data_IF_026359544845
#
_entry.id   IF_026359544845
#
_cell.length_a   1.000
_cell.length_b   1.000
_cell.length_c   1.000
_cell.angle_alpha   90.00
_cell.angle_beta   90.00
_cell.angle_gamma   90.00
#
_symmetry.space_group_name_H-M   'P 1'
#
loop_
_entity.id
_entity.type
_entity.pdbx_description
1 polymer ?
#
# COMPACT_ATOMS: atom_id res chain seq x y z
N UNK A 1 -8.72 -15.83 -8.76
CA UNK A 1 -8.66 -16.00 -7.68
C UNK A 1 -7.39 -14.94 -6.86
N UNK A 2 -7.53 -13.15 -7.12
CA UNK A 2 -6.98 -12.29 -6.77
C UNK A 2 -7.32 -10.99 -6.81
N UNK A 3 -8.71 -11.19 -7.20
CA UNK A 3 -9.64 -9.93 -7.17
C UNK A 3 -10.44 -9.79 -6.24
N UNK A 4 -10.21 -10.86 -4.77
CA UNK A 4 -10.50 -10.40 -4.02
C UNK A 4 -9.66 -10.06 -2.90
N UNK A 5 -8.39 -9.35 -3.32
CA UNK A 5 -7.60 -8.71 -2.62
C UNK A 5 -6.91 -7.32 -3.03
N UNK A 6 -8.14 -6.45 -3.38
CA UNK A 6 -7.91 -5.35 -3.63
C UNK A 6 -8.35 -4.51 -2.05
N UNK A 7 -7.84 -3.55 -1.85
CA UNK A 7 -7.89 -2.43 -0.76
C UNK A 7 -9.25 -1.90 -0.39
N UNK A 8 -10.29 -1.65 -1.94
CA UNK A 8 -11.69 -1.13 -2.06
C UNK A 8 -11.69 -0.28 -0.52
N UNK A 9 -12.35 -0.35 0.47
CA UNK A 9 -13.16 0.45 1.54
C UNK A 9 -12.09 0.18 2.74
N UNK A 10 -11.17 -0.91 3.13
CA UNK A 10 -10.09 -0.92 3.89
C UNK A 10 -9.34 -0.18 3.93
N UNK A 11 -8.25 0.31 5.50
CA UNK A 11 -7.40 1.22 5.45
C UNK A 11 -5.91 0.17 4.69
N UNK A 12 -4.73 1.13 4.23
CA UNK A 12 -4.00 0.53 3.69
C UNK A 12 -3.56 -0.09 4.63
N UNK A 13 -3.31 0.01 5.88
CA UNK A 13 -2.56 -0.54 7.27
C UNK A 13 -3.36 -2.43 7.34
N UNK A 14 -4.57 -2.21 6.93
CA UNK A 14 -5.12 -3.47 6.73
C UNK A 14 -5.20 -4.53 6.19
N UNK A 15 -4.83 -3.67 4.92
CA UNK A 15 -4.50 -4.51 3.52
C UNK A 15 -3.23 -5.13 3.28
N UNK A 16 -2.23 -4.30 3.93
CA UNK A 16 -0.79 -4.41 3.91
C UNK A 16 -0.13 -5.58 5.15
N UNK A 17 -0.84 -5.61 6.43
CA UNK A 17 -1.01 -6.71 7.03
C UNK A 17 -1.60 -8.24 6.75
N UNK A 18 -2.48 -8.11 6.46
CA UNK A 18 -3.22 -8.97 5.43
C UNK A 18 -1.71 -9.89 4.31
N UNK A 19 -1.68 -9.01 3.85
CA UNK A 19 -0.58 -9.27 2.25
C UNK A 19 0.48 -9.91 3.50
N UNK A 20 1.23 -9.22 4.32
CA UNK A 20 2.30 -9.62 4.96
C UNK A 20 1.96 -11.19 5.52
N UNK A 21 0.67 -11.35 6.45
CA UNK A 21 0.66 -12.86 6.81
C UNK A 21 0.57 -14.00 5.65
N UNK A 22 0.19 -13.25 4.36
CA UNK A 22 0.28 -14.39 3.33
C UNK A 22 1.74 -14.65 2.62
N UNK A 23 2.65 -13.43 2.82
CA UNK A 23 3.59 -13.79 2.62
C UNK A 23 4.82 -14.52 3.76
N UNK A 24 4.14 -14.47 4.98
CA UNK A 24 5.00 -15.23 5.76
C UNK A 24 4.23 -16.55 5.84
N UNK A 25 3.07 -17.16 5.49
CA UNK A 25 2.57 -18.16 5.44
C UNK A 25 3.91 -18.69 3.81
N UNK A 26 3.95 -18.34 2.86
CA UNK A 26 4.31 -18.44 1.95
C UNK A 26 5.82 -18.72 2.32
N UNK A 27 6.90 -17.90 2.74
CA UNK A 27 7.70 -18.11 3.20
C UNK A 27 8.28 -19.52 4.14
N UNK A 28 7.26 -19.51 4.85
CA UNK A 28 7.24 -21.00 5.68
C UNK A 28 6.71 -22.51 5.01
N UNK A 29 6.39 -22.13 4.04
CA UNK A 29 5.81 -23.24 2.61
C UNK A 29 7.25 -23.53 1.91
N UNK A 30 8.14 -22.71 1.57
CA UNK A 30 9.18 -22.53 0.89
C UNK A 30 10.46 -23.21 1.67
N UNK A 31 10.74 -22.88 2.55
CA UNK A 31 11.49 -23.96 3.36
C UNK A 31 12.86 -23.25 2.78
N UNK A 32 13.03 -22.10 2.47
CA UNK A 32 14.53 -21.85 1.69
C UNK A 32 15.33 -21.80 3.03
N UNK A 33 16.11 -23.23 2.65
CA UNK A 33 17.66 -23.38 3.73
C UNK A 33 18.53 -22.80 3.07
N UNK A 34 18.97 -21.48 3.39
CA UNK A 34 19.62 -20.39 3.04
C UNK A 34 21.42 -20.93 3.51
N UNK A 35 22.08 -21.58 2.68
CA UNK A 35 23.61 -21.73 3.43
C UNK A 35 24.04 -20.56 3.15
N UNK A 36 23.93 -19.46 2.70
CA UNK A 36 24.98 -18.16 2.28
C UNK A 36 24.14 -17.44 2.80
N UNK A 37 24.56 -15.97 4.04
CA UNK A 37 23.62 -14.88 4.70
C UNK A 37 23.73 -13.94 3.45
N UNK A 38 25.24 -14.02 2.39
CA UNK A 38 24.88 -12.95 1.18
C UNK A 38 23.62 -13.41 0.20
N UNK A 39 23.56 -14.37 0.12
CA UNK A 39 22.31 -14.96 -0.75
C UNK A 39 21.05 -14.73 0.38
N UNK A 40 20.92 -14.66 1.06
CA UNK A 40 19.96 -14.64 2.19
C UNK A 40 19.54 -12.71 1.72
N UNK A 41 20.27 -12.27 1.54
CA UNK A 41 20.46 -11.03 1.74
C UNK A 41 19.86 -10.52 0.35
N UNK A 42 20.14 -11.02 -0.44
CA UNK A 42 20.42 -11.06 -2.07
C UNK A 42 18.72 -11.80 -2.41
N UNK A 43 18.11 -12.18 -1.76
CA UNK A 43 16.56 -12.93 -1.77
C UNK A 43 15.57 -12.27 -1.86
N UNK A 44 16.12 -11.72 -0.03
CA UNK A 44 15.14 -10.92 0.72
C UNK A 44 15.01 -9.41 -0.38
N UNK A 45 16.11 -9.40 -1.00
CA UNK A 45 15.93 -7.71 -1.72
C UNK A 45 14.68 -7.94 -2.95
N UNK A 46 14.85 -9.18 -3.71
CA UNK A 46 14.18 -9.76 -4.68
C UNK A 46 12.94 -10.03 -4.38
N UNK A 47 12.38 -10.49 -3.15
CA UNK A 47 10.89 -10.75 -2.22
C UNK A 47 10.65 -9.45 -1.98
N UNK A 48 11.16 -8.76 -1.73
CA UNK A 48 11.21 -7.13 -1.01
C UNK A 48 10.33 -6.39 -2.70
N UNK A 49 10.99 -6.65 -3.65
CA UNK A 49 10.97 -5.89 -4.87
C UNK A 49 9.28 -6.52 -5.27
N UNK A 50 9.11 -7.90 -5.29
CA UNK A 50 8.35 -8.71 -5.61
C UNK A 50 6.76 -8.69 -4.89
N UNK A 51 7.13 -8.17 -3.46
CA UNK A 51 6.27 -7.35 -3.01
C UNK A 51 5.74 -6.24 -2.93
N UNK A 52 6.37 -5.17 -3.64
CA UNK A 52 6.30 -4.06 -3.44
C UNK A 52 4.99 -3.98 -4.99
N UNK A 53 5.75 -5.02 -5.99
CA UNK A 53 4.82 -5.61 -7.31
C UNK A 53 3.09 -5.89 -7.27
N UNK A 54 3.46 -6.84 -6.32
CA UNK A 54 2.06 -7.41 -5.47
C UNK A 54 1.16 -6.44 -5.05
N UNK A 55 1.84 -5.50 -4.28
CA UNK A 55 1.41 -4.31 -3.10
C UNK A 55 0.65 -3.07 -3.93
N UNK A 56 1.28 -2.98 -5.29
CA UNK A 56 0.95 -1.70 -5.93
C UNK A 56 -0.30 -1.72 -6.61
N UNK A 57 -0.65 -2.76 -7.39
CA UNK A 57 -1.93 -2.97 -8.46
C UNK A 57 -3.11 -3.26 -7.11
N UNK A 58 -3.59 -3.92 -6.09
CA UNK A 58 -3.99 -3.58 -5.02
C UNK A 58 -4.83 -2.38 -4.51
N UNK A 59 -3.90 -1.52 -4.26
CA UNK A 59 -4.17 0.15 -4.06
C UNK A 59 -5.40 0.49 -4.23
N UNK A 60 -6.06 1.03 -3.71
CA UNK A 60 -7.34 2.05 -4.23
C UNK A 60 -6.76 2.85 -5.89
N UNK A 61 -7.75 2.44 -6.67
CA UNK A 61 -7.74 3.61 -8.00
C UNK A 61 -7.08 4.93 -7.54
N UNK A 62 -7.82 5.73 -6.33
CA UNK A 62 -7.42 7.00 -5.93
C UNK A 62 -5.76 7.47 -5.95
N UNK A 63 -5.16 6.25 -5.81
CA UNK A 63 -3.82 6.08 -5.40
C UNK A 63 -2.99 6.06 -6.02
N UNK A 64 -3.64 5.95 -7.05
CA UNK A 64 -2.74 6.06 -9.03
C UNK A 64 -1.48 6.74 -9.00
N UNK A 65 -1.81 8.36 -8.70
CA UNK A 65 -0.98 9.14 -8.62
C UNK A 65 0.58 8.90 -7.68
N UNK A 66 0.33 7.97 -6.36
CA UNK A 66 1.25 7.78 -5.85
C UNK A 66 1.79 6.12 -6.26
N UNK A 67 0.88 5.07 -7.13
CA UNK A 67 2.34 4.23 -7.97
C UNK A 67 2.96 4.67 -8.95
N UNK A 68 2.84 5.89 -9.50
CA UNK A 68 3.31 6.70 -10.94
C UNK A 68 4.63 7.46 -9.93
N UNK A 69 4.38 8.06 -8.76
CA UNK A 69 5.65 8.32 -8.41
C UNK A 69 6.53 7.42 -7.35
N UNK A 70 6.23 5.94 -6.99
CA UNK A 70 6.74 5.00 -6.39
C UNK A 70 7.50 4.60 -7.77
N UNK A 71 7.32 4.22 -8.76
CA UNK A 71 7.79 3.54 -9.89
C UNK A 71 8.88 4.68 -10.94
N UNK A 72 8.36 6.30 -10.45
CA UNK A 72 9.41 6.78 -11.11
C UNK A 72 10.64 7.08 -10.04
N UNK A 73 10.79 6.67 -8.76
CA UNK A 73 12.06 6.85 -7.67
C UNK A 73 13.00 5.92 -8.29
N UNK A 74 14.09 6.72 -8.04
CA UNK A 74 15.48 6.12 -8.21
C UNK A 74 16.51 6.83 -6.88
N UNK A 75 17.22 6.06 -5.96
CA UNK A 75 17.08 4.46 -6.02
C UNK A 75 15.52 4.01 -5.70
N UNK A 76 15.14 2.26 -6.14
CA UNK A 76 13.94 2.15 -5.93
C UNK A 76 13.28 1.75 -4.81
N UNK A 77 12.27 2.80 -4.14
CA UNK A 77 12.19 2.63 -2.32
C UNK A 77 12.02 1.20 -2.10
N UNK A 78 12.15 1.11 -0.93
CA UNK A 78 11.89 0.12 0.10
C UNK A 78 10.40 -0.40 0.37
N UNK A 79 9.98 -1.58 0.58
CA UNK A 79 9.16 -1.92 0.82
C UNK A 79 8.19 -1.52 2.32
N UNK A 80 8.81 -0.78 2.97
CA UNK A 80 8.68 0.12 4.37
C UNK A 80 8.49 1.25 3.60
N UNK A 81 9.56 2.17 2.91
CA UNK A 81 9.23 3.47 2.50
C UNK A 81 8.02 3.18 1.65
N UNK A 82 7.34 2.51 0.69
CA UNK A 82 6.57 2.51 -0.20
C UNK A 82 5.07 2.74 0.82
N UNK A 83 5.15 1.23 1.57
CA UNK A 83 4.04 1.41 2.95
C UNK A 83 3.89 2.62 3.67
N UNK A 84 5.12 3.01 4.14
CA UNK A 84 4.76 4.68 4.50
C UNK A 84 4.23 5.81 3.70
N UNK A 85 5.08 5.71 2.61
CA UNK A 85 4.38 6.52 1.84
C UNK A 85 2.55 7.06 1.78
N UNK A 86 2.19 5.22 1.27
CA UNK A 86 1.19 5.04 0.95
C UNK A 86 0.10 5.35 2.26
N UNK A 87 0.34 5.10 3.23
CA UNK A 87 -0.17 5.43 4.19
C UNK A 87 -0.35 6.53 4.73
N UNK A 88 0.62 7.64 4.86
CA UNK A 88 0.81 9.22 4.49
C UNK A 88 -0.24 9.89 3.82
N UNK A 89 -0.32 9.63 2.29
CA UNK A 89 -1.09 9.55 0.99
C UNK A 89 -2.50 9.71 1.60
N UNK A 90 -3.12 8.42 2.32
CA UNK A 90 -4.16 7.76 2.27
C UNK A 90 -4.87 8.81 4.02
N UNK A 91 -4.03 8.86 4.91
CA UNK A 91 -3.99 9.75 5.90
C UNK A 91 -4.37 11.52 5.73
N UNK A 92 -3.61 12.03 4.86
CA UNK A 92 -3.73 13.09 4.87
C UNK A 92 -4.97 13.25 3.23
N UNK A 93 -5.56 12.25 2.83
CA UNK A 93 -6.98 11.89 2.13
C UNK A 93 -8.17 12.12 3.17
N UNK A 94 -7.76 11.44 4.34
CA UNK A 94 -8.85 11.05 5.08
C UNK A 94 -9.40 12.38 6.15
N UNK A 95 -8.05 13.39 5.88
CA UNK A 95 -8.32 14.67 6.43
C UNK A 95 -9.08 15.49 5.91
N UNK A 96 -8.99 15.28 4.50
CA UNK A 96 -9.75 16.48 3.74
C UNK A 96 -11.67 16.17 3.60
N UNK A 97 -11.95 15.23 3.92
CA UNK A 97 -13.74 15.36 4.13
C UNK A 97 -14.11 15.58 5.24
N UNK A 98 -13.35 16.44 5.96
CA UNK A 98 -14.10 17.12 7.67
C UNK A 98 -14.25 17.82 7.06
N UNK A 99 -15.06 18.72 6.51
CA UNK A 99 -15.85 20.28 6.40
C UNK A 99 -16.91 20.45 5.26
N UNK A 100 -17.76 19.68 5.64
CA UNK A 100 -19.26 19.88 4.39
C UNK A 100 -20.07 20.42 6.64
N UNK A 101 -19.84 21.96 6.35
CA UNK A 101 -21.41 22.32 7.25
C UNK A 101 -21.73 23.62 6.49
N UNK A 102 -22.65 23.53 5.73
CA UNK A 102 -24.27 24.20 5.90
C UNK A 102 -23.96 25.74 6.13
N UNK A 103 -24.41 26.16 4.74
CA UNK A 103 -24.53 27.93 4.79
C UNK A 103 -26.32 27.15 4.27
N UNK A 104 -26.98 27.20 4.92
CA UNK A 104 -28.65 26.88 5.09
C UNK A 104 -28.58 29.03 5.31
N UNK A 105 -28.74 29.60 4.18
CA UNK A 105 -30.11 30.86 4.37
C UNK A 105 -31.14 30.73 3.86
N UNK A 106 -32.04 30.34 4.05
CA UNK A 106 -33.58 30.69 3.04
C UNK A 106 -33.52 32.07 4.13
N UNK A 107 -33.54 33.12 2.99
CA UNK A 107 -34.46 34.55 3.09
C UNK A 107 -34.83 34.87 1.73
N UNK A 108 -36.41 34.71 1.91
CA UNK A 108 -37.33 35.10 0.88
C UNK A 108 -37.24 36.73 0.90
N UNK A 109 -37.27 37.28 -0.36
CA UNK A 109 -37.70 38.59 -0.69
C UNK A 109 -38.64 38.50 -1.62
N UNK A 110 -40.18 39.39 -0.95
CA UNK A 110 -41.23 39.96 -2.28
C UNK A 110 -40.64 40.90 -2.36
#
# INVERSE_FOLDING_TARGET
>A
MIDDTKQKDLSVTVYYNTLKVWWQELDLYQHIEVESTAYATRLAKMIERDQIFDLLPGLNPQLDHVRGQILGKYPFPSLHEVYSYVRSKESRRGCHDGTSSTREFNTQYS
#
